data_IF_896087133587
#
_entry.id   IF_896087133587
#
_cell.length_a   1.000
_cell.length_b   1.000
_cell.length_c   1.000
_cell.angle_alpha   90.00
_cell.angle_beta   90.00
_cell.angle_gamma   90.00
#
_symmetry.space_group_name_H-M   'P 1'
#
loop_
_entity.id
_entity.type
_entity.pdbx_description
1 polymer ?
#
# COMPACT_ATOMS: atom_id res chain seq x y z
N UNK A 1 54.79 -32.32 -31.35
CA UNK A 1 54.10 -33.60 -30.01
C UNK A 1 53.12 -32.95 -28.99
N UNK A 2 52.28 -33.41 -29.37
CA UNK A 2 50.77 -33.26 -29.30
C UNK A 2 50.42 -33.40 -27.70
N UNK A 3 49.53 -33.02 -26.57
CA UNK A 3 49.28 -32.80 -25.33
C UNK A 3 47.70 -32.78 -25.84
N UNK A 4 46.98 -34.09 -25.84
CA UNK A 4 45.59 -33.53 -25.72
C UNK A 4 44.60 -32.85 -24.61
N UNK A 5 44.18 -32.00 -24.61
CA UNK A 5 43.16 -31.53 -23.96
C UNK A 5 41.75 -32.16 -23.56
N UNK A 6 41.56 -32.27 -22.19
CA UNK A 6 40.47 -32.94 -22.09
C UNK A 6 39.33 -32.41 -21.69
N UNK A 7 38.30 -32.55 -21.66
CA UNK A 7 37.26 -31.46 -21.44
C UNK A 7 36.69 -31.67 -20.11
N UNK A 8 36.06 -30.64 -19.54
CA UNK A 8 35.91 -30.69 -18.26
C UNK A 8 34.16 -30.99 -18.00
N UNK A 9 33.45 -31.95 -17.27
CA UNK A 9 32.05 -32.13 -17.03
C UNK A 9 31.71 -30.68 -16.46
N UNK A 10 30.33 -30.84 -16.56
CA UNK A 10 29.43 -29.99 -15.97
C UNK A 10 29.36 -30.14 -14.29
N UNK A 11 29.74 -28.82 -14.39
CA UNK A 11 29.58 -28.37 -12.41
C UNK A 11 28.21 -28.53 -11.68
N UNK A 12 27.68 -29.81 -10.65
CA UNK A 12 26.90 -29.46 -9.69
C UNK A 12 26.15 -28.44 -9.85
N UNK A 13 24.62 -28.33 -9.32
CA UNK A 13 24.36 -27.29 -9.20
C UNK A 13 24.36 -27.46 -7.50
N UNK A 14 24.70 -26.00 -6.79
CA UNK A 14 25.27 -25.70 -5.32
C UNK A 14 23.59 -25.48 -4.61
N UNK A 15 23.44 -25.96 -3.12
CA UNK A 15 22.40 -25.61 -2.30
C UNK A 15 21.24 -25.08 -2.30
N UNK A 16 20.02 -25.92 -2.15
CA UNK A 16 18.45 -24.69 -2.45
C UNK A 16 18.82 -23.90 -1.05
N UNK A 17 18.80 -22.96 -0.31
CA UNK A 17 18.38 -22.31 0.86
C UNK A 17 16.59 -22.30 0.74
N UNK A 18 16.73 -23.15 1.00
CA UNK A 18 14.98 -23.28 2.06
C UNK A 18 14.72 -22.56 3.03
N UNK A 19 14.60 -21.28 3.26
CA UNK A 19 13.86 -20.54 3.85
C UNK A 19 12.99 -21.28 4.75
N UNK A 20 12.66 -21.75 6.05
CA UNK A 20 11.72 -21.95 7.08
C UNK A 20 11.12 -20.93 7.69
N UNK A 21 10.19 -20.37 6.48
CA UNK A 21 9.31 -19.19 7.56
C UNK A 21 8.65 -20.06 9.06
N UNK A 22 9.19 -19.58 10.15
CA UNK A 22 8.52 -19.43 11.43
C UNK A 22 7.27 -19.00 11.53
N UNK A 23 6.00 -19.79 11.66
CA UNK A 23 4.82 -19.55 12.14
C UNK A 23 4.74 -18.70 13.50
N UNK A 24 4.78 -17.60 13.87
CA UNK A 24 3.98 -16.82 15.11
C UNK A 24 2.74 -16.89 15.38
N UNK A 25 2.25 -17.33 16.14
CA UNK A 25 0.59 -17.64 16.47
C UNK A 25 0.12 -16.23 16.62
N UNK A 26 -1.36 -16.17 15.12
CA UNK A 26 -2.25 -14.91 15.41
C UNK A 26 -2.45 -14.70 16.65
N UNK A 27 -2.08 -13.47 17.11
CA UNK A 27 -3.14 -13.26 18.51
C UNK A 27 -4.51 -12.89 18.20
N UNK A 28 -5.53 -13.15 18.31
CA UNK A 28 -6.98 -12.97 18.24
C UNK A 28 -7.56 -11.83 18.66
N UNK A 29 -8.00 -10.23 17.59
CA UNK A 29 -8.22 -9.41 18.25
C UNK A 29 -9.61 -9.53 18.56
N UNK A 30 -9.47 -9.06 20.45
CA UNK A 30 -10.66 -9.27 21.18
C UNK A 30 -11.80 -7.76 20.97
N UNK A 31 -12.63 -8.30 20.31
CA UNK A 31 -14.13 -8.11 20.01
C UNK A 31 -14.74 -7.63 21.38
N UNK A 32 -14.62 -6.48 21.89
CA UNK A 32 -15.38 -6.19 23.23
C UNK A 32 -15.39 -4.51 23.16
N UNK A 33 -16.41 -3.71 21.81
CA UNK A 33 -17.02 -2.72 22.98
C UNK A 33 -18.37 -2.96 22.09
N UNK A 34 -19.39 -2.44 23.03
CA UNK A 34 -21.00 -2.89 22.97
C UNK A 34 -21.26 -1.90 21.62
N UNK A 35 -22.26 -2.94 20.59
CA UNK A 35 -23.00 -1.68 19.75
C UNK A 35 -23.92 -0.34 20.42
N UNK A 36 -24.29 0.64 20.21
CA UNK A 36 -25.60 0.93 20.08
C UNK A 36 -26.02 1.50 18.70
N UNK A 37 -27.48 1.24 18.57
CA UNK A 37 -28.04 0.81 17.44
C UNK A 37 -27.95 2.22 16.37
N UNK A 38 -27.54 1.66 14.90
CA UNK A 38 -28.08 2.88 14.19
C UNK A 38 -29.35 2.73 12.92
N UNK A 39 -30.05 3.40 13.52
CA UNK A 39 -31.35 3.24 12.60
C UNK A 39 -31.14 4.17 10.97
N UNK A 40 -32.08 3.63 10.11
CA UNK A 40 -31.60 4.16 8.70
C UNK A 40 -31.88 5.85 8.89
N UNK A 41 -32.04 6.02 7.36
CA UNK A 41 -31.73 7.63 7.47
C UNK A 41 -33.55 7.94 7.07
N UNK A 42 -33.56 9.03 7.48
CA UNK A 42 -34.55 9.95 7.36
C UNK A 42 -34.28 11.12 6.64
N UNK A 43 -35.17 11.35 5.51
CA UNK A 43 -35.13 12.68 4.81
C UNK A 43 -34.08 13.97 5.24
N UNK A 44 -34.15 14.72 4.44
CA UNK A 44 -34.02 16.58 5.51
C UNK A 44 -34.93 16.86 5.41
N UNK A 45 -35.02 18.14 6.80
CA UNK A 45 -36.04 18.37 6.96
C UNK A 45 -35.52 19.74 6.03
N UNK A 46 -36.78 20.49 5.60
CA UNK A 46 -36.78 22.12 5.42
C UNK A 46 -36.15 22.98 6.43
N UNK A 47 -35.77 24.14 5.91
CA UNK A 47 -34.84 25.26 6.41
C UNK A 47 -35.96 25.48 7.44
N UNK A 48 -35.59 25.63 8.56
CA UNK A 48 -36.72 26.40 9.66
C UNK A 48 -35.68 27.84 9.88
N UNK A 49 -36.51 28.91 9.50
CA UNK A 49 -36.02 30.16 10.06
C UNK A 49 -35.89 30.51 11.11
N UNK A 50 -34.57 30.38 11.65
CA UNK A 50 -34.10 31.21 13.22
C UNK A 50 -33.80 32.39 13.32
N UNK A 51 -33.99 32.67 14.77
CA UNK A 51 -34.05 34.58 14.87
C UNK A 51 -32.52 34.92 13.97
N UNK A 52 -32.42 36.30 14.20
CA UNK A 52 -31.29 36.99 13.18
C UNK A 52 -30.22 36.93 13.99
N UNK A 53 -28.95 36.05 13.33
CA UNK A 53 -28.00 36.26 13.89
C UNK A 53 -27.21 37.66 14.16
N UNK A 54 -27.64 37.92 15.53
CA UNK A 54 -26.74 38.79 15.85
C UNK A 54 -25.70 38.38 16.33
N UNK A 55 -24.61 39.40 16.19
CA UNK A 55 -23.01 38.84 15.97
C UNK A 55 -22.76 38.53 17.71
N UNK A 56 -22.52 37.59 18.20
CA UNK A 56 -22.18 37.73 19.65
C UNK A 56 -20.53 38.01 19.85
N UNK A 57 -20.17 39.00 20.43
CA UNK A 57 -18.68 38.94 20.85
C UNK A 57 -17.75 37.82 20.93
N UNK A 58 -16.79 38.05 20.59
CA UNK A 58 -15.37 37.28 20.56
C UNK A 58 -15.32 37.20 22.39
N UNK A 59 -15.55 36.28 23.28
CA UNK A 59 -15.21 35.81 24.21
C UNK A 59 -13.53 36.36 24.51
N UNK A 60 -13.41 36.54 25.97
CA UNK A 60 -12.16 37.20 26.16
C UNK A 60 -11.11 35.97 25.80
N UNK A 61 -10.75 35.03 25.55
CA UNK A 61 -9.74 33.92 25.41
C UNK A 61 -9.63 33.69 24.04
N UNK A 62 -10.22 34.28 22.98
CA UNK A 62 -9.75 34.19 21.58
C UNK A 62 -9.27 35.18 21.05
N UNK A 63 -9.17 36.50 21.82
CA UNK A 63 -8.87 38.01 21.52
C UNK A 63 -7.45 37.43 22.18
N UNK A 64 -7.08 36.69 23.63
CA UNK A 64 -6.03 37.06 24.10
C UNK A 64 -4.55 35.68 23.21
N UNK A 65 -5.52 34.76 22.48
CA UNK A 65 -5.18 33.95 21.46
C UNK A 65 -4.61 34.40 20.47
N UNK A 66 -5.40 35.18 19.81
CA UNK A 66 -5.01 35.94 18.63
C UNK A 66 -3.68 37.01 19.18
N UNK A 67 -3.70 37.80 20.54
CA UNK A 67 -3.11 38.26 20.80
C UNK A 67 -1.29 38.01 21.05
N UNK A 68 -1.23 36.80 21.84
CA UNK A 68 -0.39 35.91 22.08
C UNK A 68 0.65 35.21 20.35
N UNK A 69 -0.67 34.66 19.46
CA UNK A 69 0.17 34.40 18.28
C UNK A 69 0.89 36.04 17.40
N UNK A 70 0.33 36.81 17.40
CA UNK A 70 0.48 38.07 17.01
C UNK A 70 2.05 38.43 17.25
N UNK A 71 1.97 38.35 18.53
CA UNK A 71 2.92 38.82 19.34
C UNK A 71 4.58 37.84 18.98
N UNK A 72 4.18 36.49 18.83
CA UNK A 72 4.90 35.46 18.51
C UNK A 72 5.46 35.58 17.20
N UNK A 73 4.25 36.04 16.05
CA UNK A 73 4.85 36.22 14.85
C UNK A 73 5.45 37.60 14.74
N UNK A 74 5.25 38.05 15.59
CA UNK A 74 6.17 39.73 15.51
C UNK A 74 7.72 39.56 15.86
N UNK A 75 7.72 38.70 16.86
CA UNK A 75 9.09 38.07 17.32
C UNK A 75 9.58 37.59 16.62
N UNK A 76 9.04 36.29 15.07
CA UNK A 76 9.75 35.66 14.31
C UNK A 76 9.94 36.65 13.23
N UNK A 77 9.23 37.28 12.98
CA UNK A 77 9.09 38.70 11.67
C UNK A 77 10.21 39.57 12.08
N UNK A 78 10.64 39.54 13.62
CA UNK A 78 11.74 40.93 13.89
C UNK A 78 12.65 40.14 13.57
N UNK A 79 12.91 38.94 13.70
CA UNK A 79 13.90 38.22 14.06
C UNK A 79 15.13 37.67 12.97
N UNK A 80 13.63 37.55 11.68
CA UNK A 80 14.48 37.01 9.99
C UNK A 80 14.22 38.82 9.45
N UNK A 81 14.33 39.46 9.91
CA UNK A 81 14.08 41.22 9.16
C UNK A 81 15.42 41.29 8.16
N UNK A 82 16.28 40.84 8.76
CA UNK A 82 17.69 41.16 8.00
C UNK A 82 18.50 39.65 7.30
N UNK A 83 17.22 38.51 7.53
CA UNK A 83 17.87 37.47 6.80
C UNK A 83 18.17 37.56 5.40
N UNK A 84 19.19 37.29 4.50
CA UNK A 84 19.57 37.13 2.90
C UNK A 84 18.11 36.65 2.76
N UNK A 85 17.92 36.86 1.57
CA UNK A 85 17.00 36.33 0.65
C UNK A 85 17.42 34.73 0.70
N UNK A 86 16.43 33.86 1.12
CA UNK A 86 16.15 32.46 1.35
C UNK A 86 16.62 31.94 -0.60
N UNK A 87 17.28 31.21 -0.85
CA UNK A 87 18.13 30.79 -2.16
C UNK A 87 17.10 29.71 -2.60
N UNK A 88 16.08 29.82 -3.77
CA UNK A 88 15.45 29.25 -4.67
C UNK A 88 15.80 26.96 -4.41
N UNK A 89 14.95 27.06 -3.27
CA UNK A 89 15.39 24.93 -3.42
C UNK A 89 15.72 24.71 -5.11
N UNK A 90 16.79 23.99 -5.25
CA UNK A 90 17.14 23.59 -6.64
C UNK A 90 16.44 21.93 -6.50
N UNK A 91 15.54 22.03 -7.69
CA UNK A 91 14.85 20.63 -7.97
C UNK A 91 15.42 20.06 -8.45
N UNK A 92 16.34 20.14 -9.27
CA UNK A 92 17.35 19.39 -10.23
C UNK A 92 17.91 17.86 -8.98
N UNK A 93 17.05 17.25 -8.64
CA UNK A 93 17.07 16.19 -8.16
C UNK A 93 17.22 14.64 -8.97
N UNK A 94 18.84 13.60 -8.40
CA UNK A 94 18.29 13.20 -9.40
C UNK A 94 17.14 11.85 -9.72
N UNK A 95 16.92 11.97 -10.69
CA UNK A 95 15.34 11.14 -11.09
C UNK A 95 15.76 9.81 -11.40
N UNK A 96 17.16 9.14 -11.83
CA UNK A 96 17.32 7.60 -11.81
C UNK A 96 18.69 8.07 -10.93
N UNK A 97 18.62 6.72 -10.24
CA UNK A 97 19.84 5.97 -9.29
C UNK A 97 20.37 4.50 -9.69
N UNK A 98 19.50 4.02 -10.79
CA UNK A 98 19.67 2.86 -11.61
C UNK A 98 19.88 3.18 -12.79
N UNK A 99 20.69 1.74 -13.20
CA UNK A 99 21.01 1.74 -14.99
C UNK A 99 19.47 1.76 -15.63
N UNK A 100 19.23 2.51 -16.66
CA UNK A 100 18.07 2.16 -17.85
C UNK A 100 18.05 1.17 -18.52
N UNK A 101 17.80 -0.15 -17.10
CA UNK A 101 17.48 -1.39 -17.75
C UNK A 101 16.05 -2.10 -17.14
N UNK A 102 15.39 -2.30 -17.81
CA UNK A 102 13.66 -3.09 -17.29
C UNK A 102 13.66 -4.22 -16.73
N UNK A 103 15.04 -5.39 -17.10
CA UNK A 103 15.07 -6.70 -16.03
C UNK A 103 15.72 -6.30 -14.88
N UNK A 104 16.84 -5.27 -14.82
CA UNK A 104 17.48 -4.87 -13.64
C UNK A 104 16.43 -4.24 -13.03
N UNK A 105 15.58 -3.19 -13.41
CA UNK A 105 15.19 -2.65 -12.34
C UNK A 105 13.43 -3.40 -12.04
N UNK A 106 13.04 -4.63 -12.38
CA UNK A 106 12.54 -5.52 -11.77
C UNK A 106 12.89 -5.85 -11.31
N UNK A 107 14.24 -6.69 -11.14
CA UNK A 107 15.12 -7.41 -10.18
C UNK A 107 15.06 -6.69 -9.16
N UNK A 108 15.69 -5.18 -8.83
CA UNK A 108 15.57 -4.51 -7.89
C UNK A 108 14.41 -4.28 -7.28
N UNK A 109 13.36 -4.16 -7.95
CA UNK A 109 11.82 -4.01 -7.13
C UNK A 109 11.47 -5.74 -6.52
N UNK A 110 11.79 -6.96 -6.97
CA UNK A 110 11.67 -7.74 -5.75
C UNK A 110 12.60 -7.87 -5.12
N UNK A 111 13.74 -7.70 -4.81
CA UNK A 111 15.06 -7.53 -4.43
C UNK A 111 14.54 -6.59 -3.02
N UNK A 112 14.24 -5.43 -3.20
CA UNK A 112 13.58 -4.58 -2.14
C UNK A 112 12.33 -4.95 -1.64
N UNK A 113 11.33 -5.50 -2.06
CA UNK A 113 9.94 -5.92 -1.36
C UNK A 113 9.76 -7.08 -0.70
N UNK A 114 11.05 -7.71 -1.40
CA UNK A 114 11.69 -9.34 -0.31
C UNK A 114 12.23 -8.74 0.88
N UNK A 115 12.97 -7.82 0.72
CA UNK A 115 13.57 -7.00 2.11
C UNK A 115 12.72 -6.76 3.36
N UNK A 116 12.23 -6.21 2.39
CA UNK A 116 10.74 -5.81 3.17
C UNK A 116 9.56 -6.83 3.77
N UNK A 117 10.08 -7.93 3.51
CA UNK A 117 9.12 -9.30 3.78
C UNK A 117 8.00 -9.44 2.79
N UNK A 118 7.85 -9.05 2.12
CA UNK A 118 6.82 -9.27 0.75
C UNK A 118 7.12 -10.98 0.30
N UNK A 119 6.28 -11.56 -0.32
CA UNK A 119 6.50 -12.26 -0.55
C UNK A 119 6.10 -12.05 -2.45
N UNK A 120 6.90 -12.48 -3.04
CA UNK A 120 7.12 -11.60 -4.59
C UNK A 120 7.31 -13.22 -5.36
N UNK A 121 6.27 -13.07 -6.59
CA UNK A 121 6.00 -13.86 -7.50
C UNK A 121 6.22 -13.21 -9.11
N UNK A 122 6.89 -13.75 -9.92
CA UNK A 122 6.50 -13.94 -11.36
C UNK A 122 6.01 -14.93 -12.13
N UNK A 123 4.91 -13.82 -13.24
CA UNK A 123 4.29 -14.90 -13.92
C UNK A 123 3.64 -14.08 -15.46
N UNK A 124 3.08 -14.67 -16.05
CA UNK A 124 2.97 -14.19 -17.35
C UNK A 124 1.18 -14.08 -16.93
N UNK A 125 0.59 -13.34 -18.58
CA UNK A 125 -1.05 -13.71 -18.51
C UNK A 125 -1.71 -15.07 -18.68
N UNK A 126 -0.63 -15.97 -19.06
CA UNK A 126 -1.32 -17.43 -19.23
C UNK A 126 -0.89 -18.23 -17.44
N UNK A 127 -0.18 -17.45 -16.94
CA UNK A 127 0.15 -18.23 -15.71
C UNK A 127 -0.82 -17.63 -14.53
N UNK A 128 -1.45 -16.51 -14.32
CA UNK A 128 -1.01 -15.65 -13.45
C UNK A 128 -2.68 -16.25 -12.71
N UNK A 129 -3.42 -16.90 -13.57
CA UNK A 129 -4.91 -17.85 -12.87
C UNK A 129 -4.79 -19.03 -12.01
N UNK A 130 -3.86 -19.95 -12.59
CA UNK A 130 -3.11 -21.01 -12.20
C UNK A 130 -2.60 -20.25 -10.43
N UNK A 131 -1.65 -19.71 -11.02
CA UNK A 131 -1.11 -19.31 -9.64
C UNK A 131 -1.90 -18.24 -8.01
N UNK A 132 -2.89 -17.47 -8.73
CA UNK A 132 -3.54 -17.05 -7.82
C UNK A 132 -4.59 -18.11 -7.37
N UNK A 133 -4.93 -18.75 -7.51
CA UNK A 133 -5.99 -19.92 -7.16
C UNK A 133 -5.06 -20.69 -6.20
N UNK A 134 -3.66 -21.19 -6.53
CA UNK A 134 -2.91 -21.74 -5.48
C UNK A 134 -2.32 -20.68 -4.37
N UNK A 135 -2.04 -19.64 -4.50
CA UNK A 135 -1.36 -19.01 -3.43
C UNK A 135 -3.06 -18.81 -2.28
N UNK A 136 -4.00 -19.00 -2.93
CA UNK A 136 -5.29 -18.26 -2.01
C UNK A 136 -5.38 -20.17 -1.45
N UNK A 137 -5.18 -20.84 -2.10
CA UNK A 137 -5.61 -22.11 -1.44
C UNK A 137 -4.70 -22.73 -0.64
N UNK A 138 -3.08 -22.28 -0.65
CA UNK A 138 -2.39 -22.43 0.48
C UNK A 138 -2.78 -21.65 2.06
N UNK A 139 -3.55 -19.96 1.78
CA UNK A 139 -3.62 -19.48 2.52
C UNK A 139 -4.71 -19.83 3.23
N UNK A 140 -5.64 -20.96 2.66
CA UNK A 140 -6.41 -21.55 3.04
C UNK A 140 -8.27 -20.73 2.77
N UNK A 141 -7.99 -19.58 2.08
CA UNK A 141 -8.89 -18.41 1.73
C UNK A 141 -10.15 -18.91 1.83
N UNK A 142 -11.03 -19.15 2.29
CA UNK A 142 -12.63 -19.47 2.43
C UNK A 142 -13.46 -18.46 1.42
N UNK A 143 -12.86 -16.97 1.62
CA UNK A 143 -13.14 -15.85 0.47
C UNK A 143 -12.82 -14.90 0.14
N UNK A 144 -12.86 -14.42 -1.22
CA UNK A 144 -11.66 -13.06 -1.64
C UNK A 144 -12.61 -12.13 -2.01
N UNK A 145 -11.92 -10.86 -1.42
CA UNK A 145 -12.39 -9.50 -2.15
C UNK A 145 -11.82 -8.85 -2.89
N UNK A 146 -12.75 -8.14 -3.84
CA UNK A 146 -12.42 -8.10 -5.64
C UNK A 146 -12.90 -6.77 -5.73
N UNK A 147 -12.38 -5.75 -6.19
CA UNK A 147 -12.34 -4.53 -6.81
C UNK A 147 -13.80 -4.44 -7.70
N UNK A 148 -14.20 -3.46 -8.42
CA UNK A 148 -14.87 -4.00 -9.33
C UNK A 148 -14.63 -3.95 -10.59
N UNK A 149 -12.99 -3.36 -11.10
CA UNK A 149 -12.71 -3.81 -12.56
C UNK A 149 -11.10 -4.83 -12.21
N UNK A 150 -11.87 -5.36 -11.07
CA UNK A 150 -10.49 -6.76 -11.20
C UNK A 150 -10.41 -7.48 -12.86
N UNK A 151 -9.40 -8.18 -13.18
CA UNK A 151 -9.36 -8.39 -14.62
C UNK A 151 -10.58 -10.26 -14.01
N UNK A 152 -11.56 -10.75 -14.87
CA UNK A 152 -11.97 -11.91 -14.28
C UNK A 152 -11.30 -12.97 -14.48
N UNK A 153 -10.02 -13.30 -15.58
CA UNK A 153 -9.45 -14.18 -15.50
C UNK A 153 -8.74 -14.31 -14.65
N UNK A 154 -7.76 -13.75 -13.56
CA UNK A 154 -7.24 -13.66 -12.92
C UNK A 154 -7.63 -14.35 -12.08
N UNK A 155 -9.12 -14.92 -11.55
CA UNK A 155 -9.78 -15.40 -10.79
C UNK A 155 -10.22 -16.58 -11.52
N UNK A 156 -10.63 -17.22 -12.77
CA UNK A 156 -11.25 -17.29 -13.68
C UNK A 156 -10.66 -19.39 -12.65
N UNK A 157 -9.41 -19.87 -12.09
CA UNK A 157 -8.90 -21.16 -11.65
C UNK A 157 -9.19 -20.94 -10.10
N UNK A 158 -9.94 -20.04 -9.15
CA UNK A 158 -10.29 -19.98 -7.72
C UNK A 158 -11.38 -19.92 -7.43
N UNK A 159 -11.04 -21.48 -6.44
CA UNK A 159 -11.96 -21.94 -5.94
C UNK A 159 -13.07 -20.95 -4.61
N UNK A 160 -12.11 -20.25 -4.25
CA UNK A 160 -13.16 -19.50 -3.08
C UNK A 160 -14.04 -18.51 -3.18
N UNK A 161 -14.98 -17.99 -2.45
CA UNK A 161 -16.19 -17.59 -2.99
C UNK A 161 -15.39 -15.63 -3.08
N UNK A 162 -16.28 -15.76 -4.47
CA UNK A 162 -16.13 -14.21 -4.69
C UNK A 162 -16.46 -12.81 -3.69
N UNK A 163 -16.19 -11.69 -2.96
CA UNK A 163 -17.07 -10.49 -2.55
C UNK A 163 -16.17 -9.72 -3.27
N UNK A 164 -17.45 -9.12 -3.85
CA UNK A 164 -17.23 -7.71 -4.07
C UNK A 164 -17.29 -6.59 -3.57
N UNK A 165 -16.09 -5.41 -3.54
CA UNK A 165 -15.86 -4.20 -2.79
C UNK A 165 -17.53 -3.48 -3.10
N UNK A 166 -17.83 -3.60 -1.97
CA UNK A 166 -19.41 -2.69 -1.68
C UNK A 166 -19.92 -1.66 -1.04
N UNK A 167 -20.40 -0.38 -0.91
CA UNK A 167 -20.55 0.12 0.72
C UNK A 167 -20.70 0.05 1.43
N UNK A 168 -21.65 -0.62 1.91
CA UNK A 168 -22.41 -1.88 2.76
C UNK A 168 -21.21 -2.63 3.46
N UNK A 169 -20.35 -3.09 2.97
CA UNK A 169 -19.12 -4.19 3.77
C UNK A 169 -18.59 -3.42 4.77
N UNK A 170 -19.04 -3.76 6.49
CA UNK A 170 -18.82 -3.26 7.78
C UNK A 170 -16.62 -3.31 7.76
N UNK A 171 -16.22 -3.13 8.87
CA UNK A 171 -15.08 -3.61 9.05
C UNK A 171 -15.07 -4.99 9.76
N UNK A 172 -16.20 -5.21 10.22
CA UNK A 172 -16.49 -6.39 10.69
C UNK A 172 -16.53 -7.61 9.44
N UNK A 173 -16.84 -7.20 8.63
CA UNK A 173 -17.30 -7.88 7.68
C UNK A 173 -15.69 -8.06 6.66
N UNK A 174 -15.35 -6.76 6.51
CA UNK A 174 -13.83 -7.32 6.13
C UNK A 174 -12.61 -8.16 6.91
N UNK A 175 -12.93 -7.99 7.99
CA UNK A 175 -11.99 -8.57 8.87
C UNK A 175 -12.33 -9.68 8.44
N UNK A 176 -13.30 -10.62 8.35
CA UNK A 176 -13.34 -11.96 8.35
C UNK A 176 -13.27 -12.86 6.98
N UNK A 177 -12.90 -11.48 5.69
CA UNK A 177 -12.50 -12.09 4.67
C UNK A 177 -11.19 -12.61 4.45
N UNK A 178 -10.87 -13.95 3.79
CA UNK A 178 -9.49 -14.35 3.74
C UNK A 178 -8.69 -13.49 3.15
N UNK A 179 -8.88 -13.17 1.96
CA UNK A 179 -7.67 -12.25 0.91
C UNK A 179 -8.45 -11.45 0.28
N UNK A 180 -7.73 -10.11 -0.01
CA UNK A 180 -8.52 -9.46 -0.88
C UNK A 180 -7.34 -9.66 -2.57
N UNK A 181 -7.61 -9.67 -3.06
CA UNK A 181 -6.91 -9.22 -5.15
C UNK A 181 -7.04 -8.16 -5.28
N UNK A 182 -5.80 -6.96 -5.31
CA UNK A 182 -6.13 -5.95 -6.56
C UNK A 182 -4.87 -5.92 -7.45
N UNK A 183 -5.13 -4.91 -8.52
CA UNK A 183 -4.07 -4.34 -9.08
C UNK A 183 -3.98 -3.16 -8.17
N UNK A 184 -2.42 -2.03 -8.97
CA UNK A 184 -2.09 -1.13 -8.36
C UNK A 184 -1.83 0.10 -9.33
N UNK A 185 -1.64 1.19 -8.92
CA UNK A 185 -1.12 2.35 -9.64
C UNK A 185 0.05 1.90 -10.17
N UNK A 186 1.24 2.00 -9.63
CA UNK A 186 2.62 1.90 -10.41
C UNK A 186 3.03 1.05 -8.77
N UNK A 187 4.68 0.66 -9.23
CA UNK A 187 5.28 0.24 -8.21
C UNK A 187 6.98 0.80 -7.85
N UNK A 188 7.41 1.30 -7.36
CA UNK A 188 8.69 2.21 -7.35
C UNK A 188 10.17 0.57 -6.72
N UNK A 189 10.64 0.18 -7.88
CA UNK A 189 12.10 -0.58 -7.45
C UNK A 189 13.35 0.04 -6.60
N UNK A 190 13.22 1.34 -6.18
CA UNK A 190 14.72 1.58 -5.24
C UNK A 190 14.12 1.40 -3.52
N UNK A 191 12.23 1.57 -3.39
CA UNK A 191 12.07 1.81 -2.32
C UNK A 191 11.07 0.45 -2.12
N UNK A 192 11.27 -0.69 -2.73
CA UNK A 192 10.41 -2.07 -2.87
C UNK A 192 8.71 -1.57 -2.49
N UNK A 193 8.10 -0.51 -3.29
CA UNK A 193 6.88 -0.23 -2.56
C UNK A 193 5.89 0.36 -3.82
N UNK A 194 4.83 -0.51 -3.67
CA UNK A 194 3.76 -0.55 -4.03
C UNK A 194 3.06 0.49 -3.84
N UNK A 195 2.07 1.47 -4.59
CA UNK A 195 1.63 2.87 -4.44
C UNK A 195 -0.33 2.56 -5.11
N UNK A 196 -0.74 2.51 -4.27
CA UNK A 196 -2.80 2.43 -4.73
C UNK A 196 -2.89 3.93 -4.39
N UNK A 197 -3.77 4.09 -5.71
CA UNK A 197 -4.65 5.51 -5.67
C UNK A 197 -6.02 5.35 -6.00
N UNK A 198 -6.84 4.54 -4.95
CA UNK A 198 -8.25 4.01 -5.29
C UNK A 198 -8.77 4.13 -6.97
N UNK A 199 -7.58 3.38 -7.31
CA UNK A 199 -8.36 2.69 -8.73
C UNK A 199 -9.27 1.68 -8.76
N UNK A 200 -10.13 1.12 -10.15
CA UNK A 200 -10.99 0.62 -9.90
C UNK A 200 -10.77 -0.98 -10.07
N UNK A 201 -9.39 -1.25 -10.25
CA UNK A 201 -8.84 -2.78 -10.01
C UNK A 201 -8.41 -2.75 -8.63
N UNK A 202 -8.61 -1.57 -7.57
CA UNK A 202 -7.76 -1.27 -6.63
C UNK A 202 -8.60 -1.26 -5.46
N UNK A 203 -9.71 -0.74 -5.45
CA UNK A 203 -11.44 -0.46 -4.82
C UNK A 203 -11.10 0.71 -3.49
N UNK A 204 -11.70 0.66 -3.11
CA UNK A 204 -11.44 1.69 -1.95
C UNK A 204 -10.73 1.18 -0.60
N UNK A 205 -9.83 2.52 0.01
CA UNK A 205 -8.57 1.95 1.16
C UNK A 205 -9.19 1.23 1.54
N UNK A 206 -10.12 0.96 2.33
CA UNK A 206 -10.17 0.11 3.73
C UNK A 206 -10.10 -1.58 2.95
N UNK A 207 -10.47 -1.75 2.01
CA UNK A 207 -10.23 -3.17 1.54
C UNK A 207 -8.92 -3.50 1.47
N UNK A 208 -7.53 -2.93 1.40
CA UNK A 208 -6.50 -3.08 1.31
C UNK A 208 -5.53 -2.77 2.77
N UNK A 209 -6.76 -2.75 4.24
CA UNK A 209 -6.43 -2.27 5.26
C UNK A 209 -6.50 -3.38 6.08
N UNK A 210 -7.74 -3.38 6.07
CA UNK A 210 -8.33 -5.09 7.12
C UNK A 210 -8.82 -5.94 6.42
N UNK A 211 -9.04 -6.48 5.13
CA UNK A 211 -8.26 -7.83 5.85
C UNK A 211 -6.40 -8.20 5.99
N UNK A 212 -6.54 -9.52 6.56
CA UNK A 212 -5.08 -9.78 6.81
C UNK A 212 -4.30 -10.53 5.97
N UNK A 213 -4.60 -10.44 4.58
CA UNK A 213 -3.99 -11.32 3.61
C UNK A 213 -4.38 -10.23 2.24
N UNK A 214 -3.39 -9.50 1.59
CA UNK A 214 -3.46 -8.24 0.41
C UNK A 214 -2.45 -9.08 -0.68
N UNK A 215 -3.41 -9.62 -1.98
CA UNK A 215 -2.10 -10.15 -2.99
C UNK A 215 -2.61 -9.12 -4.09
N UNK A 216 -1.11 -8.41 -4.35
CA UNK A 216 -1.33 -7.36 -5.11
C UNK A 216 -0.59 -7.32 -6.45
N UNK A 217 -1.43 -7.53 -7.86
CA UNK A 217 -0.49 -7.63 -9.23
C UNK A 217 -0.48 -6.51 -9.72
N UNK A 218 1.53 -6.50 -10.09
CA UNK A 218 1.78 -4.93 -10.53
C UNK A 218 2.27 -5.94 -12.35
N UNK A 219 1.67 -5.11 -13.10
CA UNK A 219 1.88 -5.35 -14.37
C UNK A 219 3.38 -4.55 -15.18
N UNK A 220 4.04 -5.69 -15.09
CA UNK A 220 5.34 -5.12 -15.63
C UNK A 220 5.78 -5.32 -17.38
N UNK A 221 6.51 -4.26 -17.53
CA UNK A 221 7.16 -2.96 -17.15
C UNK A 221 6.73 -1.75 -16.62
N UNK A 222 5.47 -1.68 -17.58
CA UNK A 222 4.17 -0.50 -17.89
C UNK A 222 4.47 0.15 -16.62
N UNK A 223 3.78 -0.58 -15.39
CA UNK A 223 3.62 0.08 -13.74
C UNK A 223 4.91 -0.02 -12.69
N UNK A 224 6.17 -0.47 -13.71
CA UNK A 224 7.22 -0.42 -12.91
C UNK A 224 8.26 1.26 -13.01
N UNK A 225 8.46 1.51 -12.08
CA UNK A 225 9.06 3.39 -12.12
C UNK A 225 10.91 2.63 -11.27
N UNK A 226 11.79 2.66 -11.43
CA UNK A 226 13.16 3.07 -10.69
C UNK A 226 13.20 3.36 -9.48
N UNK A 227 12.50 4.91 -9.53
CA UNK A 227 12.47 5.67 -8.55
C UNK A 227 11.22 6.79 -8.15
N UNK A 228 11.41 7.46 -7.07
CA UNK A 228 10.28 8.31 -6.59
C UNK A 228 10.10 9.58 -7.37
N UNK A 229 11.11 10.02 -7.71
CA UNK A 229 10.96 11.23 -8.46
C UNK A 229 10.28 11.00 -10.14
N UNK A 230 10.48 9.71 -10.05
CA UNK A 230 9.50 8.87 -11.60
C UNK A 230 8.22 8.96 -11.60
N UNK A 231 7.81 8.39 -10.06
CA UNK A 231 6.64 8.06 -9.30
C UNK A 231 6.18 9.08 -9.76
N UNK A 232 6.50 10.57 -9.29
CA UNK A 232 5.24 11.35 -8.49
C UNK A 232 4.50 12.29 -10.36
N UNK A 233 5.07 12.18 -10.88
CA UNK A 233 4.23 12.70 -12.22
C UNK A 233 2.96 12.12 -12.55
N UNK A 234 3.86 10.75 -12.43
CA UNK A 234 2.00 9.72 -12.82
C UNK A 234 1.38 9.76 -11.82
N UNK A 235 0.86 10.17 -10.28
CA UNK A 235 0.56 9.76 -9.53
C UNK A 235 -0.53 11.38 -9.38
N UNK A 236 -1.93 11.14 -9.36
CA UNK A 236 -2.84 12.23 -9.39
C UNK A 236 -3.05 12.87 -7.74
N UNK A 237 -2.30 14.02 -7.62
CA UNK A 237 -2.30 14.60 -5.91
C UNK A 237 -3.64 14.58 -5.36
N UNK A 238 -4.35 14.74 -5.88
CA UNK A 238 -5.91 14.98 -5.52
C UNK A 238 -6.59 13.09 -5.19
N UNK A 239 -6.31 12.61 -5.72
CA UNK A 239 -6.41 11.20 -5.21
C UNK A 239 -5.49 10.64 -3.98
N UNK A 240 -6.62 9.67 -3.06
CA UNK A 240 -6.28 9.36 -2.30
C UNK A 240 -5.11 8.38 -2.39
N UNK A 241 -3.95 8.52 -1.90
CA UNK A 241 -2.46 7.56 -2.16
C UNK A 241 -2.09 6.86 -1.04
N UNK A 242 -2.04 5.44 -1.50
CA UNK A 242 -1.38 4.60 0.04
C UNK A 242 -0.24 3.89 -0.72
N UNK A 243 0.65 4.35 -0.16
CA UNK A 243 2.15 3.62 -0.24
C UNK A 243 2.41 2.67 0.21
N UNK A 244 3.00 1.31 0.05
CA UNK A 244 3.19 0.18 0.72
C UNK A 244 4.54 -0.05 0.60
N UNK A 245 5.09 -0.29 1.19
CA UNK A 245 7.01 -0.61 1.23
C UNK A 245 7.20 -1.66 2.25
N UNK A 246 6.35 -3.05 1.92
CA UNK A 246 6.22 -4.17 2.66
C UNK A 246 5.21 -4.35 3.59
N UNK A 247 5.13 -5.70 4.70
CA UNK A 247 3.64 -6.25 5.26
C UNK A 247 3.42 -4.66 6.27
N UNK A 248 2.20 -4.30 6.76
CA UNK A 248 2.16 -3.80 7.91
C UNK A 248 2.94 -3.83 9.15
N UNK A 249 3.49 -3.20 9.56
CA UNK A 249 4.70 -3.06 10.80
C UNK A 249 4.65 -1.79 11.55
N UNK A 250 4.00 -1.76 12.90
CA UNK A 250 5.04 -1.07 13.92
C UNK A 250 5.67 -1.41 15.25
N UNK A 251 7.13 -0.70 15.26
CA UNK A 251 7.59 -0.80 15.96
C UNK A 251 7.33 -0.14 17.13
N UNK A 252 7.00 -0.78 18.62
CA UNK A 252 6.96 0.35 19.51
C UNK A 252 7.93 0.71 20.24
N UNK A 253 7.51 1.85 21.20
CA UNK A 253 9.11 3.09 21.57
C UNK A 253 10.46 2.15 22.06
N UNK A 254 9.58 0.35 22.61
CA UNK A 254 10.83 -0.06 23.14
C UNK A 254 11.49 -1.61 22.02
N UNK A 255 11.65 -1.21 20.69
CA UNK A 255 11.72 -1.98 19.64
C UNK A 255 11.03 -3.20 19.53
N UNK A 256 10.17 -3.37 20.35
CA UNK A 256 9.38 -4.63 19.94
C UNK A 256 8.14 -4.55 18.72
N UNK A 257 8.49 -4.98 17.47
CA UNK A 257 7.94 -5.14 16.12
C UNK A 257 6.17 -5.56 16.46
N UNK A 258 5.63 -5.30 16.46
CA UNK A 258 4.19 -5.71 16.60
C UNK A 258 3.55 -5.65 14.61
N UNK A 259 3.34 -6.81 14.45
CA UNK A 259 2.78 -6.77 13.02
C UNK A 259 1.34 -6.98 12.68
N UNK A 260 0.51 -6.22 11.96
CA UNK A 260 -1.13 -6.20 11.69
C UNK A 260 -2.27 -4.94 12.31
N UNK A 261 -0.95 -4.37 13.04
CA UNK A 261 -1.83 -2.85 14.14
C UNK A 261 -2.47 -2.08 12.83
N UNK A 262 -2.07 -1.98 11.12
CA UNK A 262 -1.85 -0.50 10.58
C UNK A 262 -2.30 -1.26 9.19
N UNK A 263 -2.71 -2.91 8.73
CA UNK A 263 -2.48 -3.31 7.35
C UNK A 263 -2.51 -4.75 7.69
N UNK A 264 -2.77 -5.54 6.07
CA UNK A 264 -2.28 -6.73 6.17
C UNK A 264 -0.45 -7.14 6.64
N UNK A 265 -0.92 -8.24 7.42
CA UNK A 265 0.41 -8.78 8.19
C UNK A 265 0.98 -9.84 6.84
N UNK A 266 0.17 -10.12 6.34
CA UNK A 266 0.43 -10.78 4.88
C UNK A 266 0.80 -10.00 3.56
N UNK A 267 1.59 -9.86 2.69
CA UNK A 267 1.55 -9.21 1.40
C UNK A 267 2.54 -10.22 0.17
N UNK A 268 1.59 -10.54 -0.64
CA UNK A 268 2.10 -11.15 -1.89
C UNK A 268 1.91 -10.27 -2.83
N UNK A 269 2.95 -10.21 -3.94
CA UNK A 269 2.93 -9.03 -4.65
C UNK A 269 3.62 -10.02 -6.16
N UNK A 270 2.43 -10.03 -7.14
CA UNK A 270 2.69 -10.84 -8.26
C UNK A 270 2.93 -9.73 -9.07
N UNK A 271 4.32 -9.80 -9.91
CA UNK A 271 4.84 -9.33 -11.07
C UNK A 271 4.48 -9.82 -12.31
N UNK A 272 3.16 -9.42 -12.96
CA UNK A 272 2.68 -10.09 -14.36
C UNK A 272 3.36 -9.17 -15.43
N UNK A 273 4.10 -10.18 -16.31
CA UNK A 273 5.08 -9.64 -17.55
C UNK A 273 3.62 -9.67 -18.31
N UNK A 274 3.92 -8.09 -19.31
CA UNK A 274 3.19 -8.36 -20.15
C UNK A 274 3.90 -8.46 -21.71
N UNK A 275 2.68 -9.34 -22.07
CA UNK A 275 3.02 -9.87 -23.86
C UNK A 275 3.20 -9.11 -24.67
#
# INVERSE_FOLDING_TARGET
MSEPNTPKGPSAPGPTHRAAAADAPAVPRDASHAHRDAAAPDAPPAPREGPGRDASPAGPGRAASTAARDRILARIRAAVADAPPVPEPSRAYAVTHTPDDPDAVLDLLHENLADYRAVVHRTTEDGIAPLLARLLAERGAASVLVPPRLPPHWLSAAAPALVHDRAALTAADLDRIGSVVTGCALAVAETGTIVLDGGPDQGRRRITLIPDHHICVVRAPSQVVASLPQAMPRLDPARPLTWISGPSATSDIELDRVEGVHGPRTLEVVLLAES
#
